data_IF_201827800428
#
_entry.id   IF_201827800428
#
_cell.length_a   1.000
_cell.length_b   1.000
_cell.length_c   1.000
_cell.angle_alpha   90.00
_cell.angle_beta   90.00
_cell.angle_gamma   90.00
#
_symmetry.space_group_name_H-M   'P 1'
#
loop_
_entity.id
_entity.type
_entity.pdbx_description
1 polymer ?
#
# COMPACT_ATOMS: atom_id res chain seq x y z
N UNK A 1 3.64 -21.16 -5.70
CA UNK A 1 3.06 -19.65 -5.87
C UNK A 1 2.34 -19.82 -3.83
N UNK A 2 3.21 -19.44 -3.00
CA UNK A 2 2.63 -19.47 -2.09
C UNK A 2 1.59 -18.09 -1.59
N UNK A 3 0.46 -18.42 -1.58
CA UNK A 3 -0.60 -17.75 -1.86
C UNK A 3 0.02 -16.22 -0.79
N UNK A 4 -0.14 -15.06 -1.11
CA UNK A 4 0.09 -14.16 -0.37
C UNK A 4 -0.52 -14.00 0.99
N UNK A 5 -0.01 -13.67 1.78
CA UNK A 5 -0.59 -13.73 2.95
C UNK A 5 -1.25 -12.31 3.74
N UNK A 6 -2.76 -12.81 3.69
CA UNK A 6 -3.55 -11.74 4.08
C UNK A 6 -3.06 -10.75 5.09
N UNK A 7 -2.14 -11.05 6.33
CA UNK A 7 -1.41 -10.32 7.54
C UNK A 7 -0.62 -9.66 6.99
N UNK A 8 0.17 -9.37 5.51
CA UNK A 8 1.05 -8.90 4.51
C UNK A 8 0.45 -7.81 3.94
N UNK A 9 -0.69 -8.17 2.97
CA UNK A 9 -1.94 -7.31 2.25
C UNK A 9 -2.36 -6.23 3.44
N UNK A 10 -2.51 -6.62 4.65
CA UNK A 10 -3.23 -6.03 6.02
C UNK A 10 -2.60 -5.04 6.42
N UNK A 11 -1.00 -5.13 6.04
CA UNK A 11 0.22 -4.01 6.40
C UNK A 11 1.00 -3.22 5.50
N UNK A 12 0.76 -3.69 3.97
CA UNK A 12 0.67 -2.48 2.70
C UNK A 12 -0.25 -2.00 2.92
N UNK A 13 -1.72 -2.37 2.99
CA UNK A 13 -2.57 -1.52 3.76
C UNK A 13 -2.60 -0.55 4.28
N UNK A 14 -1.83 -0.52 5.56
CA UNK A 14 -2.14 0.22 6.90
C UNK A 14 -0.94 1.06 6.52
N UNK A 15 0.43 0.58 6.15
CA UNK A 15 1.38 1.53 5.44
C UNK A 15 1.14 2.55 4.13
N UNK A 16 -0.03 2.55 3.51
CA UNK A 16 -0.35 3.11 2.67
C UNK A 16 -1.49 4.39 3.35
N UNK A 17 -2.36 3.76 4.25
CA UNK A 17 -3.10 4.77 5.36
C UNK A 17 -2.36 5.73 5.60
N UNK A 18 -1.34 5.08 6.28
CA UNK A 18 -0.52 5.85 7.16
C UNK A 18 0.39 7.06 6.25
N UNK A 19 1.00 6.95 4.87
CA UNK A 19 1.47 7.70 4.39
C UNK A 19 0.29 8.30 3.41
N UNK A 20 -0.69 8.07 3.15
CA UNK A 20 -1.89 9.35 3.02
C UNK A 20 -1.77 10.34 4.47
N UNK A 21 -1.76 9.66 5.07
CA UNK A 21 -2.66 10.77 6.44
C UNK A 21 -1.02 11.97 6.47
N UNK A 22 0.13 11.17 6.33
CA UNK A 22 0.86 12.22 5.88
C UNK A 22 1.32 13.46 5.00
N UNK A 23 0.07 12.94 4.17
CA UNK A 23 0.30 14.06 3.14
C UNK A 23 1.31 13.71 1.61
N UNK A 24 1.56 11.82 1.79
CA UNK A 24 2.08 11.56 0.95
C UNK A 24 1.35 11.47 -0.45
N UNK A 25 2.42 11.83 -1.66
CA UNK A 25 2.02 11.89 -3.26
C UNK A 25 1.59 10.45 -3.27
N UNK A 26 1.14 10.21 -4.66
CA UNK A 26 0.95 9.39 -5.46
C UNK A 26 2.01 8.06 -5.57
N UNK A 27 2.55 9.27 -6.20
CA UNK A 27 4.14 8.56 -6.87
C UNK A 27 4.86 7.77 -6.00
N UNK A 28 4.48 8.67 -3.97
CA UNK A 28 5.75 7.99 -3.00
C UNK A 28 4.81 6.18 -2.90
N UNK A 29 3.42 6.48 -2.74
CA UNK A 29 2.63 5.57 -2.82
C UNK A 29 3.18 4.29 -3.28
N UNK A 30 3.23 4.49 -5.02
CA UNK A 30 4.00 3.66 -5.57
C UNK A 30 5.08 2.81 -5.42
N UNK A 31 5.70 4.12 -4.95
CA UNK A 31 7.51 3.02 -4.20
C UNK A 31 7.02 2.51 -3.30
N UNK A 32 6.47 3.37 -2.19
CA UNK A 32 6.28 2.31 -0.71
C UNK A 32 5.69 1.24 -0.90
N UNK A 33 4.67 1.09 -1.39
CA UNK A 33 3.74 -0.14 -1.15
C UNK A 33 3.73 -1.39 -1.89
N UNK A 34 3.30 -2.32 -2.27
CA UNK A 34 3.30 -3.32 -3.12
C UNK A 34 1.32 -3.16 -3.87
N UNK A 35 0.87 -2.45 -3.41
CA UNK A 35 -0.29 -2.31 -3.51
C UNK A 35 -0.66 -1.94 -5.44
N UNK A 36 -1.78 -2.25 -6.23
CA UNK A 36 -1.87 -2.08 -7.07
C UNK A 36 -2.21 -0.54 -6.99
N UNK A 37 -2.20 0.30 -8.33
CA UNK A 37 -2.58 1.19 -8.77
C UNK A 37 -4.35 1.78 -8.50
N UNK A 38 -4.76 0.50 -8.54
CA UNK A 38 -6.65 0.40 -8.85
C UNK A 38 -6.83 0.74 -7.40
N UNK A 39 -5.80 -0.10 -6.37
CA UNK A 39 -6.18 0.35 -4.67
C UNK A 39 -5.63 1.67 -4.51
N UNK A 40 -5.35 2.44 -5.30
CA UNK A 40 -4.86 3.48 -4.77
C UNK A 40 -5.20 4.47 -5.13
N UNK A 41 -5.98 4.57 -6.19
CA UNK A 41 -7.13 5.57 -6.71
C UNK A 41 -8.28 5.71 -6.17
#
# INVERSE_FOLDING_TARGET
MAGKSLVSEARQTQLAIDLIQHGARLQLLEAETTLSRERLL
#
